data_IF_224835559011
#
_entry.id   IF_224835559011
#
_cell.length_a   1.000
_cell.length_b   1.000
_cell.length_c   1.000
_cell.angle_alpha   90.00
_cell.angle_beta   90.00
_cell.angle_gamma   90.00
#
_symmetry.space_group_name_H-M   'P 1'
#
loop_
_entity.id
_entity.type
_entity.pdbx_description
1 polymer ?
#
# COMPACT_ATOMS: atom_id res chain seq x y z
N UNK A 1 5.82 -3.90 18.43
CA UNK A 1 4.63 -3.96 17.24
C UNK A 1 4.37 -2.72 16.88
N UNK A 2 4.73 -1.33 17.70
CA UNK A 2 4.64 0.20 17.28
C UNK A 2 5.42 0.25 15.99
N UNK A 3 6.34 -0.65 15.70
CA UNK A 3 7.36 -0.40 15.00
C UNK A 3 6.57 -1.04 13.44
N UNK A 4 5.72 -1.78 13.68
CA UNK A 4 5.14 -2.15 12.04
C UNK A 4 3.80 -1.19 11.87
N UNK A 5 3.36 -0.31 13.21
CA UNK A 5 2.59 0.29 12.29
C UNK A 5 3.28 1.54 11.93
N UNK A 6 4.46 2.15 12.28
CA UNK A 6 4.96 2.98 11.72
C UNK A 6 5.86 2.73 10.52
N UNK A 7 6.06 1.30 10.00
CA UNK A 7 6.33 0.64 8.73
C UNK A 7 5.32 0.78 7.47
N UNK A 8 4.43 1.07 7.71
CA UNK A 8 2.84 0.90 7.13
C UNK A 8 2.54 -0.32 6.19
N UNK A 9 2.18 -0.02 4.85
CA UNK A 9 2.10 -1.44 4.14
C UNK A 9 3.46 -2.49 3.95
N UNK A 10 4.33 -1.52 4.04
CA UNK A 10 5.97 -2.39 3.79
C UNK A 10 5.87 -3.28 4.78
N UNK A 11 5.29 -3.11 6.06
CA UNK A 11 5.26 -4.73 7.04
C UNK A 11 4.79 -5.64 6.84
N UNK A 12 3.28 -5.63 5.79
CA UNK A 12 2.55 -6.52 5.44
C UNK A 12 3.05 -8.12 5.12
N UNK A 13 4.36 -8.13 4.49
CA UNK A 13 5.36 -9.61 4.60
C UNK A 13 5.53 -10.29 5.63
N UNK A 14 6.02 -9.39 6.49
CA UNK A 14 6.25 -10.08 7.92
C UNK A 14 4.58 -10.64 8.50
N UNK A 15 3.31 -10.06 8.42
CA UNK A 15 2.25 -10.86 9.13
C UNK A 15 1.66 -11.97 8.35
N UNK A 16 2.10 -11.85 6.43
CA UNK A 16 1.44 -12.91 5.76
C UNK A 16 2.69 -14.06 5.80
N UNK A 17 4.10 -13.86 6.10
CA UNK A 17 5.05 -14.87 5.89
C UNK A 17 5.09 -15.42 7.67
N UNK A 18 5.05 -14.42 8.41
CA UNK A 18 5.27 -14.61 9.75
C UNK A 18 3.75 -14.98 10.46
N UNK A 19 2.69 -15.46 9.51
CA UNK A 19 1.51 -16.04 9.91
C UNK A 19 0.93 -15.21 11.61
N UNK A 20 0.60 -14.20 11.20
CA UNK A 20 0.43 -13.43 12.74
C UNK A 20 -1.16 -13.61 12.53
N UNK A 21 -1.75 -14.37 13.23
CA UNK A 21 -3.81 -14.01 13.24
C UNK A 21 -3.90 -12.88 12.74
N UNK A 22 -5.33 -12.72 12.39
CA UNK A 22 -5.95 -11.36 12.38
C UNK A 22 -6.34 -10.47 14.16
N UNK A 23 -6.44 -11.89 14.88
CA UNK A 23 -7.06 -11.16 15.72
C UNK A 23 -5.90 -10.61 17.28
N UNK A 24 -4.73 -11.30 16.94
CA UNK A 24 -3.46 -11.08 17.56
C UNK A 24 -2.63 -9.45 16.71
N UNK A 25 -3.13 -9.01 15.51
CA UNK A 25 -2.71 -8.34 14.68
C UNK A 25 -3.76 -7.10 15.41
N UNK A 26 -5.25 -7.12 15.44
CA UNK A 26 -5.97 -6.34 15.84
C UNK A 26 -5.61 -5.53 17.45
N UNK A 27 -5.54 -6.76 18.14
CA UNK A 27 -5.04 -6.65 19.67
C UNK A 27 -3.69 -5.37 19.46
N UNK A 28 -2.90 -5.76 18.86
CA UNK A 28 -1.74 -4.98 18.64
C UNK A 28 -1.89 -3.60 18.16
N UNK A 29 -2.52 -3.33 17.37
CA UNK A 29 -3.13 -2.16 17.13
C UNK A 29 -3.98 -1.32 18.17
N UNK A 30 -4.66 -1.98 18.94
CA UNK A 30 -5.31 -1.60 19.73
C UNK A 30 -4.19 -1.02 20.82
N UNK A 31 -3.13 -1.94 21.14
CA UNK A 31 -2.36 -1.70 22.12
C UNK A 31 -0.84 -0.50 21.89
N UNK A 32 -1.32 -0.11 20.54
CA UNK A 32 -0.38 0.56 19.78
C UNK A 32 -1.30 2.11 19.86
N UNK A 33 -2.19 1.83 19.99
CA UNK A 33 -3.50 2.90 20.13
C UNK A 33 -3.51 3.44 18.44
N UNK A 34 -3.14 2.75 17.88
CA UNK A 34 -3.54 2.96 16.31
C UNK A 34 -5.09 3.56 15.92
N UNK A 35 -5.08 4.86 15.42
CA UNK A 35 -6.36 5.16 14.92
C UNK A 35 -7.43 4.22 13.76
N UNK A 36 -6.83 3.32 13.03
CA UNK A 36 -7.56 2.09 12.54
C UNK A 36 -7.02 1.07 12.75
N UNK A 37 -8.13 0.07 13.15
CA UNK A 37 -8.04 -1.57 13.58
C UNK A 37 -8.40 -2.37 12.27
N UNK A 38 -8.09 -3.39 12.30
CA UNK A 38 -8.93 -4.13 11.69
C UNK A 38 -10.26 -4.53 12.15
N UNK A 39 -10.49 -4.17 13.31
CA UNK A 39 -11.81 -4.24 13.79
C UNK A 39 -12.52 -3.22 12.92
N UNK A 40 -11.99 -2.17 12.64
CA UNK A 40 -12.63 -0.94 11.89
C UNK A 40 -13.05 -1.12 10.05
N UNK A 41 -12.29 -1.87 9.42
CA UNK A 41 -11.64 -2.15 8.57
C UNK A 41 -12.95 -3.39 7.81
N UNK A 42 -13.02 -4.14 8.65
CA UNK A 42 -13.97 -4.93 8.72
C UNK A 42 -15.25 -4.97 8.04
N UNK A 43 -16.00 -4.21 9.41
CA UNK A 43 -17.35 -3.64 8.87
C UNK A 43 -17.84 -2.78 7.60
N UNK A 44 -16.48 -1.77 7.51
CA UNK A 44 -16.23 -0.75 6.69
C UNK A 44 -16.32 -1.48 4.88
N UNK A 45 -15.54 -2.14 5.18
CA UNK A 45 -15.18 -2.82 3.70
C UNK A 45 -15.80 -4.19 3.19
N UNK A 46 -15.95 -4.96 4.16
CA UNK A 46 -16.75 -6.32 4.04
C UNK A 46 -17.72 -6.38 4.83
N UNK A 47 -18.39 -5.79 5.33
CA UNK A 47 -19.91 -5.68 5.81
C UNK A 47 -19.82 -6.33 7.00
N UNK A 48 -18.97 -7.19 7.69
CA UNK A 48 -19.18 -7.83 8.59
C UNK A 48 -18.23 -8.01 9.62
N UNK A 49 -18.09 -8.36 10.89
CA UNK A 49 -17.39 -8.38 11.95
C UNK A 49 -15.91 -8.99 12.00
N UNK A 50 -15.24 -8.98 12.26
CA UNK A 50 -13.65 -9.57 12.61
C UNK A 50 -13.43 -10.79 13.18
N UNK A 51 -14.62 -11.11 14.02
CA UNK A 51 -14.96 -12.07 14.47
C UNK A 51 -15.45 -13.26 13.84
N UNK A 52 -16.12 -12.72 12.74
CA UNK A 52 -17.02 -13.34 12.06
C UNK A 52 -15.77 -13.62 10.87
N UNK A 53 -15.06 -13.43 10.42
CA UNK A 53 -13.84 -13.18 9.40
C UNK A 53 -13.90 -15.26 9.63
N UNK A 54 -13.88 -15.73 8.63
CA UNK A 54 -13.66 -17.06 8.58
C UNK A 54 -12.24 -17.59 9.10
N UNK A 55 -11.73 -17.94 9.62
CA UNK A 55 -10.63 -18.94 9.80
C UNK A 55 -9.78 -19.93 8.66
N UNK A 56 -9.44 -18.89 7.59
CA UNK A 56 -8.50 -19.69 6.65
C UNK A 56 -9.54 -20.12 5.56
N UNK A 57 -10.85 -19.67 5.67
CA UNK A 57 -11.47 -19.63 4.13
C UNK A 57 -11.00 -19.05 3.22
N UNK A 58 -10.62 -19.59 1.77
CA UNK A 58 -10.34 -18.55 0.88
C UNK A 58 -11.61 -18.17 0.35
N UNK A 59 -11.54 -17.08 0.65
CA UNK A 59 -12.62 -16.17 0.16
C UNK A 59 -12.59 -15.23 -0.89
N UNK A 60 -12.86 -14.82 -2.12
CA UNK A 60 -12.93 -14.15 -2.59
C UNK A 60 -11.80 -12.62 -2.40
N UNK A 61 -11.06 -12.60 -3.15
CA UNK A 61 -10.20 -10.97 -2.34
C UNK A 61 -11.05 -10.14 -2.53
N UNK A 62 -11.18 -9.24 -1.88
CA UNK A 62 -12.04 -7.68 -1.59
C UNK A 62 -11.78 -6.72 -3.15
N UNK A 63 -10.49 -6.63 -3.66
CA UNK A 63 -10.06 -6.30 -4.45
C UNK A 63 -9.05 -7.15 -5.93
N UNK A 64 -9.11 -6.82 -6.61
CA UNK A 64 -8.32 -7.23 -7.49
C UNK A 64 -7.50 -6.03 -8.71
N UNK A 65 -8.10 -4.46 -8.43
CA UNK A 65 -7.69 -3.13 -9.11
C UNK A 65 -7.68 -2.34 -8.01
N UNK A 66 -6.55 -1.24 -8.46
CA UNK A 66 -6.48 -0.28 -7.51
C UNK A 66 -7.27 1.07 -7.37
N UNK A 67 -8.17 0.86 -8.43
CA UNK A 67 -9.41 1.64 -8.25
C UNK A 67 -10.43 1.13 -7.08
N UNK A 68 -10.70 -0.61 -6.87
CA UNK A 68 -11.59 -0.68 -5.93
C UNK A 68 -10.69 -0.91 -4.93
N UNK A 69 -9.50 -1.13 -4.39
CA UNK A 69 -8.62 -0.90 -3.05
C UNK A 69 -8.68 0.98 -2.95
N UNK A 70 -8.72 1.95 -3.88
CA UNK A 70 -8.88 2.86 -3.36
C UNK A 70 -10.01 3.17 -2.55
N UNK A 71 -11.79 3.10 -3.27
CA UNK A 71 -12.46 2.94 -2.95
C UNK A 71 -12.65 2.16 -1.31
N UNK A 72 -12.61 1.33 -0.79
CA UNK A 72 -12.61 0.95 -0.09
C UNK A 72 -11.34 1.71 1.22
N UNK A 73 -10.38 2.08 0.88
CA UNK A 73 -9.53 2.73 1.53
C UNK A 73 -10.32 4.07 1.98
N UNK A 74 -11.23 4.95 1.39
CA UNK A 74 -12.07 5.82 1.03
C UNK A 74 -13.20 5.76 2.43
N UNK A 75 -13.21 4.63 2.13
CA UNK A 75 -14.47 4.13 2.95
C UNK A 75 -14.20 4.19 4.52
N UNK A 76 -12.81 3.32 4.70
CA UNK A 76 -12.16 3.42 5.81
C UNK A 76 -11.87 5.27 6.60
N UNK A 77 -11.04 5.76 5.42
CA UNK A 77 -10.88 7.26 5.86
C UNK A 77 -12.05 7.95 6.26
N UNK A 78 -13.30 7.58 5.89
CA UNK A 78 -14.61 8.53 5.70
C UNK A 78 -15.19 8.06 7.46
N UNK A 79 -15.27 6.87 7.84
CA UNK A 79 -15.70 6.14 9.07
C UNK A 79 -14.50 6.84 10.04
N UNK A 80 -13.46 7.47 9.78
CA UNK A 80 -12.74 7.93 10.60
C UNK A 80 -12.43 9.62 10.57
N UNK A 81 -13.76 9.98 9.86
CA UNK A 81 -14.10 11.81 10.19
C UNK A 81 -13.16 12.33 8.96
N UNK A 82 -12.40 11.54 7.97
CA UNK A 82 -11.29 12.75 7.23
C UNK A 82 -12.73 13.16 6.10
N UNK A 83 -12.25 14.78 5.96
CA UNK A 83 -13.49 14.97 5.66
C UNK A 83 -13.37 15.16 3.68
N UNK A 84 -11.80 15.28 3.16
CA UNK A 84 -11.55 15.14 2.08
C UNK A 84 -11.14 13.89 1.40
N UNK A 85 -12.04 12.51 1.80
CA UNK A 85 -11.47 11.30 2.01
C UNK A 85 -11.30 10.80 -0.15
N UNK A 86 -12.31 11.40 -0.17
CA UNK A 86 -11.79 11.37 -1.93
C UNK A 86 -10.62 11.83 -2.94
N UNK A 87 -9.88 12.27 -1.92
CA UNK A 87 -8.19 12.54 -2.40
C UNK A 87 -7.93 11.68 -2.15
N UNK A 88 -7.49 10.91 -1.36
CA UNK A 88 -6.66 9.60 -1.12
C UNK A 88 -7.22 8.38 -2.26
N UNK A 89 -5.68 8.20 -2.84
CA UNK A 89 -5.79 6.59 -3.40
C UNK A 89 -5.06 5.82 -3.23
N UNK A 90 -4.92 5.00 -3.57
CA UNK A 90 -3.71 3.63 -3.58
C UNK A 90 -3.60 3.64 -5.21
N UNK A 91 -2.45 3.53 -5.11
CA UNK A 91 -1.55 3.55 -6.69
C UNK A 91 -0.35 2.33 -6.75
N UNK A 92 -0.26 1.75 -8.04
CA UNK A 92 0.21 0.79 -8.20
C UNK A 92 1.15 0.81 -9.72
N UNK A 93 2.50 0.20 -9.93
CA UNK A 93 3.29 0.05 -10.77
C UNK A 93 3.44 -1.57 -10.91
N UNK A 94 2.97 -2.09 -11.76
CA UNK A 94 2.78 -3.31 -12.47
C UNK A 94 3.81 -3.86 -12.94
N UNK A 95 4.59 -2.98 -13.43
CA UNK A 95 6.14 -3.80 -13.93
C UNK A 95 6.59 -4.97 -13.89
N UNK A 96 6.85 -5.13 -13.13
CA UNK A 96 7.17 -5.99 -11.84
C UNK A 96 6.75 -7.61 -11.71
N UNK A 97 4.88 -7.34 -12.32
CA UNK A 97 4.73 -8.67 -11.61
C UNK A 97 4.40 -10.13 -11.87
N UNK A 98 5.46 -10.19 -13.63
CA UNK A 98 5.94 -11.28 -13.62
C UNK A 98 7.47 -11.84 -13.08
N UNK A 99 7.97 -11.04 -11.86
CA UNK A 99 8.99 -11.04 -10.90
C UNK A 99 8.21 -11.34 -10.38
N UNK A 100 6.75 -11.56 -10.11
CA UNK A 100 6.42 -11.76 -8.11
C UNK A 100 6.41 -10.49 -7.66
N UNK A 101 6.36 -9.12 -7.74
CA UNK A 101 6.76 -8.38 -7.08
C UNK A 101 5.76 -6.83 -7.65
N UNK A 102 5.35 -6.08 -6.51
CA UNK A 102 4.55 -5.07 -7.18
C UNK A 102 4.94 -3.21 -6.59
N UNK A 103 4.97 -2.60 -7.01
CA UNK A 103 5.12 -1.25 -6.05
C UNK A 103 3.60 -0.45 -6.12
N UNK A 104 3.76 0.04 -4.78
CA UNK A 104 2.21 0.15 -4.23
C UNK A 104 2.20 1.44 -3.71
N UNK A 105 1.46 2.73 -3.72
CA UNK A 105 1.94 3.65 -2.95
C UNK A 105 0.46 4.80 -2.61
N UNK A 106 0.11 5.26 -1.09
CA UNK A 106 -0.75 5.81 -0.91
C UNK A 106 -0.68 7.22 -1.18
N UNK A 107 -1.69 7.89 -1.73
CA UNK A 107 -1.14 9.03 -1.92
C UNK A 107 -2.70 10.36 -1.96
N UNK A 108 -2.00 11.10 -1.67
CA UNK A 108 -3.40 12.78 -1.81
C UNK A 108 -3.03 13.05 -3.11
N UNK A 109 -4.39 13.49 -3.95
CA UNK A 109 -4.44 13.85 -4.89
C UNK A 109 -5.84 14.78 -5.22
N UNK A 110 -5.47 16.30 -5.29
CA UNK A 110 -7.12 16.97 -5.10
C UNK A 110 -7.49 17.19 -6.28
N UNK A 111 -6.72 17.01 -7.35
CA UNK A 111 -7.31 17.22 -8.99
C UNK A 111 -8.13 15.57 -9.11
N UNK A 112 -9.22 16.33 -9.54
CA UNK A 112 -9.51 15.05 -10.17
C UNK A 112 -9.58 14.40 -11.71
N UNK A 113 -8.85 15.63 -12.45
CA UNK A 113 -8.18 15.54 -13.46
C UNK A 113 -6.97 15.91 -13.71
N UNK A 114 -5.94 15.29 -14.44
CA UNK A 114 -4.52 14.92 -13.93
C UNK A 114 -4.14 15.38 -15.32
N UNK A 115 -2.99 16.63 -15.53
CA UNK A 115 -2.80 16.28 -17.33
C UNK A 115 -0.73 16.15 -16.24
N UNK A 116 -0.58 15.10 -16.95
CA UNK A 116 0.77 14.59 -17.32
C UNK A 116 1.67 13.92 -18.10
N UNK A 117 2.69 13.69 -17.94
CA UNK A 117 3.64 13.24 -19.27
C UNK A 117 3.50 11.73 -18.81
N UNK A 118 3.07 10.95 -19.67
CA UNK A 118 3.43 8.97 -19.70
C UNK A 118 4.25 8.85 -19.36
N UNK A 119 4.33 7.80 -18.02
CA UNK A 119 5.37 7.47 -17.23
C UNK A 119 6.14 6.66 -17.80
N UNK A 120 6.06 6.15 -19.04
CA UNK A 120 6.63 5.13 -19.72
C UNK A 120 7.29 5.40 -21.24
N UNK A 121 6.97 7.02 -21.25
CA UNK A 121 6.86 7.47 -22.57
C UNK A 121 7.02 9.05 -22.04
N UNK A 122 7.84 9.46 -21.93
CA UNK A 122 8.39 10.79 -21.12
C UNK A 122 7.49 12.30 -22.54
N UNK A 123 8.06 11.76 -23.78
CA UNK A 123 7.37 12.66 -24.58
C UNK A 123 6.53 12.63 -24.92
N UNK A 124 4.89 11.94 -24.23
CA UNK A 124 3.60 11.79 -24.50
C UNK A 124 2.91 12.42 -23.49
N UNK A 125 1.93 13.51 -23.90
CA UNK A 125 1.35 14.30 -22.79
C UNK A 125 -0.18 13.38 -22.70
N UNK A 126 -0.83 13.26 -21.59
CA UNK A 126 -1.58 12.78 -21.25
C UNK A 126 -2.67 13.51 -20.18
N UNK A 127 -3.81 13.74 -20.02
CA UNK A 127 -5.13 14.32 -19.52
C UNK A 127 -5.82 12.90 -18.79
N UNK A 128 -5.94 12.58 -17.59
CA UNK A 128 -6.33 11.55 -17.11
C UNK A 128 -6.85 11.69 -15.69
N UNK A 129 -8.66 11.12 -15.98
CA UNK A 129 -9.72 10.46 -14.81
C UNK A 129 -9.73 9.13 -14.37
N UNK A 130 -10.30 9.48 -13.55
CA UNK A 130 -10.84 8.15 -12.99
C UNK A 130 -11.44 6.94 -13.40
N UNK A 131 -11.73 6.71 -15.07
CA UNK A 131 -11.91 6.36 -15.53
C UNK A 131 -10.80 5.42 -16.48
N UNK A 132 -9.48 6.33 -16.31
CA UNK A 132 -8.24 5.73 -17.37
C UNK A 132 -7.59 4.99 -16.16
N UNK A 133 -7.46 3.94 -16.31
CA UNK A 133 -6.07 2.98 -15.66
C UNK A 133 -5.01 3.44 -14.89
N UNK A 134 -4.54 4.57 -15.54
CA UNK A 134 -3.18 5.05 -15.44
C UNK A 134 -3.37 6.45 -14.62
N UNK A 135 -4.89 6.69 -14.16
CA UNK A 135 -4.94 7.63 -13.25
C UNK A 135 -4.41 6.85 -12.04
N UNK A 136 -4.87 5.39 -11.49
CA UNK A 136 -4.21 5.38 -10.46
C UNK A 136 -2.69 4.62 -10.42
N UNK A 137 -2.11 5.64 -10.80
CA UNK A 137 -0.44 5.73 -10.52
C UNK A 137 0.33 6.61 -10.22
N UNK A 138 1.17 6.74 -9.66
CA UNK A 138 1.88 7.85 -8.90
C UNK A 138 2.44 9.21 -9.70
N UNK A 139 1.89 10.22 -10.02
CA UNK A 139 2.65 11.31 -10.34
C UNK A 139 3.32 12.42 -9.57
N UNK A 140 4.52 12.95 -9.58
CA UNK A 140 5.42 13.46 -8.58
C UNK A 140 4.91 15.17 -9.16
N UNK A 141 4.95 15.43 -10.57
CA UNK A 141 4.57 16.80 -11.63
C UNK A 141 3.76 16.64 -12.33
N UNK A 142 3.00 18.11 -12.76
CA UNK A 142 2.05 18.10 -14.00
C UNK A 142 2.81 18.36 -14.54
N UNK A 143 2.16 18.58 -16.17
CA UNK A 143 2.93 19.26 -17.22
C UNK A 143 3.20 20.49 -16.73
N UNK A 144 3.23 21.20 -16.27
CA UNK A 144 4.02 22.46 -16.04
C UNK A 144 4.90 22.83 -14.79
N UNK A 145 5.19 21.45 -14.12
CA UNK A 145 6.12 21.16 -13.47
C UNK A 145 5.73 21.61 -12.45
N UNK A 146 4.47 21.87 -11.63
CA UNK A 146 4.10 21.97 -10.35
C UNK A 146 3.52 20.57 -9.28
N UNK A 147 3.89 20.12 -7.96
CA UNK A 147 3.38 19.27 -7.52
C UNK A 147 2.28 18.34 -7.83
N UNK A 148 2.14 17.40 -8.26
CA UNK A 148 0.64 16.62 -8.42
C UNK A 148 0.27 15.80 -7.19
N UNK A 149 0.76 14.68 -6.66
CA UNK A 149 0.85 14.33 -5.57
C UNK A 149 1.88 13.77 -4.44
N UNK A 150 0.95 13.90 -3.07
CA UNK A 150 1.78 13.58 -1.70
C UNK A 150 1.59 12.32 -1.67
N UNK A 151 2.93 11.38 -1.11
CA UNK A 151 3.09 9.99 -0.74
C UNK A 151 3.15 10.23 0.83
N UNK A 152 2.04 9.40 1.14
CA UNK A 152 2.01 9.15 2.74
C UNK A 152 2.39 7.55 3.01
N UNK A 153 2.32 6.77 2.03
CA UNK A 153 2.90 5.53 2.24
C UNK A 153 3.48 4.73 1.41
N UNK A 154 4.59 3.94 1.18
CA UNK A 154 4.86 2.97 0.01
C UNK A 154 5.28 1.47 0.19
N UNK A 155 5.06 0.45 -0.32
CA UNK A 155 5.35 -0.55 -0.42
C UNK A 155 5.77 -1.32 -1.89
N UNK A 156 6.98 -1.59 -1.92
CA UNK A 156 7.13 -2.91 -2.76
C UNK A 156 6.81 -4.32 -2.12
N UNK A 157 6.16 -5.08 -2.77
CA UNK A 157 5.86 -6.14 -1.98
C UNK A 157 5.79 -7.04 -3.27
N UNK A 158 5.84 -8.49 -2.39
CA UNK A 158 5.32 -9.83 -3.22
C UNK A 158 4.04 -9.85 -3.46
N UNK A 159 3.60 -10.15 -4.65
CA UNK A 159 2.27 -10.13 -5.43
C UNK A 159 1.12 -10.92 -4.46
N UNK A 160 1.67 -11.91 -4.05
CA UNK A 160 1.11 -12.79 -2.56
C UNK A 160 0.69 -12.49 -1.73
N UNK A 161 1.49 -11.12 -1.06
CA UNK A 161 1.52 -10.74 -0.24
C UNK A 161 -0.12 -9.51 -0.07
N UNK A 162 -0.85 -9.74 -1.55
CA UNK A 162 -2.32 -8.54 -1.43
C UNK A 162 -2.99 -9.88 -2.32
N UNK A 163 -2.74 -10.73 -1.96
CA UNK A 163 -3.44 -11.97 -3.43
C UNK A 163 -4.95 -12.45 -2.44
N UNK A 164 -4.43 -12.11 -1.05
CA UNK A 164 -5.48 -12.81 -0.23
C UNK A 164 -6.38 -12.09 0.77
N UNK A 165 -7.51 -12.42 0.87
CA UNK A 165 -8.42 -11.40 1.56
C UNK A 165 -8.42 -10.61 2.88
N UNK A 166 -7.72 -11.29 3.40
CA UNK A 166 -7.11 -10.99 4.87
C UNK A 166 -5.56 -9.96 4.53
N UNK A 167 -4.62 -10.78 4.00
CA UNK A 167 -3.98 -9.86 3.48
C UNK A 167 -4.29 -8.07 3.03
N UNK A 168 -5.23 -8.54 2.44
CA UNK A 168 -5.77 -6.64 1.85
C UNK A 168 -6.46 -6.06 2.60
N UNK A 169 -7.10 -6.63 3.74
CA UNK A 169 -7.65 -6.26 5.14
C UNK A 169 -6.45 -5.74 5.88
N UNK A 170 -5.14 -6.62 6.02
CA UNK A 170 -4.17 -5.77 6.63
C UNK A 170 -3.76 -4.42 6.22
N UNK A 171 -3.64 -4.83 4.87
CA UNK A 171 -2.69 -3.90 3.79
C UNK A 171 -3.25 -2.48 4.00
N UNK A 172 -4.73 -2.22 3.70
CA UNK A 172 -5.91 -0.93 3.98
C UNK A 172 -5.73 -0.52 5.23
N UNK A 173 -5.69 -1.44 6.28
CA UNK A 173 -5.66 -0.92 7.55
C UNK A 173 -4.25 -0.28 8.10
N UNK A 174 -2.95 -0.46 7.43
CA UNK A 174 -2.09 -0.37 7.58
C UNK A 174 -1.81 1.03 6.88
N UNK A 175 -1.99 1.44 5.80
CA UNK A 175 -2.14 1.69 4.85
C UNK A 175 -3.10 3.16 5.93
N UNK A 176 -4.16 3.52 6.04
CA UNK A 176 -4.92 4.00 6.14
C UNK A 176 -4.50 4.95 7.48
N UNK A 177 -3.48 4.24 8.56
CA UNK A 177 -3.04 4.54 9.31
C UNK A 177 -1.95 5.23 8.98
N UNK A 178 -1.13 4.79 8.23
CA UNK A 178 -0.13 5.86 7.08
C UNK A 178 -0.75 7.01 7.25
N UNK A 179 -1.63 7.24 6.10
CA UNK A 179 -2.14 8.86 6.07
C UNK A 179 -2.65 9.08 7.42
N UNK A 180 -3.32 9.28 8.43
CA UNK A 180 -3.66 9.84 9.11
C UNK A 180 -2.53 10.20 10.48
N UNK A 181 -1.00 9.93 10.02
CA UNK A 181 -0.06 10.29 10.54
C UNK A 181 0.01 11.65 9.98
N UNK A 182 0.14 12.04 8.21
CA UNK A 182 -0.14 13.19 7.76
C UNK A 182 1.19 13.37 7.42
N UNK A 183 2.00 12.16 7.08
CA UNK A 183 3.71 12.60 7.27
C UNK A 183 4.14 12.12 6.03
N UNK A 184 4.96 12.97 5.25
CA UNK A 184 4.58 12.87 3.59
C UNK A 184 5.93 12.10 3.03
N UNK A 185 6.28 11.16 2.47
CA UNK A 185 7.19 10.27 2.37
C UNK A 185 7.89 10.67 0.98
N UNK A 186 9.04 11.11 0.94
CA UNK A 186 9.62 11.97 -0.49
C UNK A 186 10.56 11.01 -1.22
N UNK A 187 10.84 9.67 -0.28
CA UNK A 187 11.56 8.78 -0.41
C UNK A 187 11.29 7.84 -1.63
N UNK A 188 9.91 7.94 -2.07
CA UNK A 188 8.87 7.11 -2.71
C UNK A 188 9.86 7.56 -3.98
N UNK A 189 9.81 8.48 -4.23
CA UNK A 189 9.93 9.09 -5.85
C UNK A 189 11.54 8.35 -6.84
N UNK A 190 12.28 8.59 -5.58
CA UNK A 190 13.55 7.60 -5.76
C UNK A 190 13.61 6.33 -6.49
N UNK A 191 12.98 5.56 -5.22
CA UNK A 191 12.44 4.27 -5.25
C UNK A 191 11.55 3.70 -6.78
N UNK A 192 10.69 4.73 -7.31
CA UNK A 192 10.08 4.54 -8.32
C UNK A 192 10.45 4.39 -9.54
N UNK A 193 11.70 5.32 -9.58
CA UNK A 193 12.55 5.48 -10.88
C UNK A 193 13.40 4.10 -10.97
N UNK A 194 13.29 3.52 -10.00
CA UNK A 194 14.46 2.47 -9.48
C UNK A 194 13.71 1.39 -10.41
N UNK A 195 12.37 1.02 -9.43
CA UNK A 195 11.22 -0.09 -10.07
C UNK A 195 11.43 0.52 -11.78
N UNK A 196 10.88 1.09 -12.37
CA UNK A 196 10.49 1.77 -13.82
C UNK A 196 11.62 1.35 -14.30
N UNK A 197 13.16 1.32 -14.15
CA UNK A 197 14.39 0.85 -14.80
C UNK A 197 14.63 -0.91 -14.57
N UNK A 198 13.56 -1.05 -13.87
CA UNK A 198 13.86 -2.69 -14.12
C UNK A 198 15.20 -3.12 -12.54
N UNK A 199 15.11 -2.29 -11.84
CA UNK A 199 15.72 -2.49 -10.36
C UNK A 199 14.46 -3.00 -9.16
N UNK A 200 13.92 -3.90 -9.86
CA UNK A 200 12.71 -4.41 -8.46
C UNK A 200 12.98 -4.87 -6.90
N UNK A 201 14.44 -6.00 -7.65
CA UNK A 201 14.53 -6.34 -6.35
C UNK A 201 15.57 -5.74 -5.30
N UNK A 202 16.49 -4.85 -6.20
CA UNK A 202 16.68 -3.64 -5.17
C UNK A 202 16.26 -3.12 -4.71
N UNK A 203 15.20 -2.82 -5.11
CA UNK A 203 13.73 -1.48 -4.22
C UNK A 203 13.60 -2.50 -3.28
N UNK A 204 12.79 -3.82 -2.98
CA UNK A 204 12.42 -4.56 -2.44
C UNK A 204 13.48 -5.14 -1.00
N UNK A 205 14.15 -5.50 -1.54
CA UNK A 205 15.71 -5.94 -0.68
C UNK A 205 16.01 -4.67 0.44
N UNK A 206 16.27 -3.93 -0.19
CA UNK A 206 16.26 -2.16 0.77
C UNK A 206 15.21 -2.19 1.44
N UNK A 207 13.88 -1.93 1.20
CA UNK A 207 12.62 -1.70 1.67
C UNK A 207 13.02 -2.93 2.90
N UNK A 208 13.20 -4.43 2.60
CA UNK A 208 12.80 -5.28 3.21
C UNK A 208 13.80 -5.03 5.04
N UNK A 209 15.11 -4.95 4.48
CA UNK A 209 16.22 -4.46 5.38
C UNK A 209 15.73 -3.70 6.53
N UNK A 210 15.32 -2.37 5.90
CA UNK A 210 14.81 -1.27 6.84
C UNK A 210 13.97 -1.30 7.48
N UNK A 211 12.85 -2.22 6.87
CA UNK A 211 11.43 -2.43 7.71
C UNK A 211 11.73 -3.83 8.99
N UNK A 212 12.92 -5.05 8.52
CA UNK A 212 12.95 -5.74 9.64
C UNK A 212 13.97 -5.18 10.42
N UNK A 213 14.93 -4.33 9.98
CA UNK A 213 15.79 -3.77 11.48
C UNK A 213 15.01 -2.25 12.42
N UNK A 214 13.79 -1.76 11.47
CA UNK A 214 12.92 -1.07 12.39
C UNK A 214 11.95 -2.32 13.69
N UNK A 215 11.61 -3.21 12.60
CA UNK A 215 10.92 -4.37 13.67
C UNK A 215 12.20 -5.21 14.68
N UNK A 216 12.83 -5.17 14.49
CA UNK A 216 14.10 -5.56 15.33
C UNK A 216 14.67 -7.20 14.89
N UNK A 217 14.64 -7.82 13.81
CA UNK A 217 13.84 -8.73 13.10
C UNK A 217 15.59 -9.13 12.54
N UNK A 218 16.34 -9.78 12.65
CA UNK A 218 18.34 -10.23 11.51
C UNK A 218 17.87 -10.49 10.65
N UNK A 219 16.61 -11.67 10.15
CA UNK A 219 16.56 -11.62 8.99
C UNK A 219 15.45 -11.46 8.14
N UNK A 220 15.31 -10.35 7.30
CA UNK A 220 14.00 -9.93 6.63
C UNK A 220 13.32 -10.90 5.57
N UNK A 221 12.44 -10.38 5.12
CA UNK A 221 11.93 -12.04 4.28
C UNK A 221 12.11 -12.72 3.13
N UNK A 222 12.92 -11.25 2.71
CA UNK A 222 14.04 -11.55 1.31
C UNK A 222 15.15 -12.36 1.63
N UNK A 223 15.29 -12.42 2.43
CA UNK A 223 16.53 -13.27 3.04
C UNK A 223 15.87 -14.58 3.59
N UNK A 224 15.06 -14.96 4.10
CA UNK A 224 14.10 -16.24 4.60
C UNK A 224 13.45 -16.97 3.22
N UNK A 225 13.01 -15.65 2.23
CA UNK A 225 12.56 -16.93 1.18
C UNK A 225 13.35 -16.99 0.13
N UNK A 226 14.76 -16.55 0.41
CA UNK A 226 15.66 -16.73 -0.55
C UNK A 226 15.91 -16.25 -1.88
N UNK A 227 14.70 -14.79 -1.91
CA UNK A 227 14.93 -14.55 -3.10
C UNK A 227 15.56 -13.24 -3.69
N UNK A 228 17.54 -13.41 -2.67
CA UNK A 228 18.14 -12.70 -2.91
C UNK A 228 19.58 -13.52 -3.20
N UNK A 229 19.03 -15.33 -3.51
CA UNK A 229 19.76 -16.39 -4.22
C UNK A 229 20.17 -16.31 -5.39
N UNK A 230 19.68 -15.41 -6.32
CA UNK A 230 20.04 -15.88 -7.84
C UNK A 230 20.52 -14.42 -8.45
#
# INVERSE_FOLDING_TARGET
MDAATHAGAAALPYFVYGKTSLQDLDAALKNADAPVRLSDTYPAVYHHSLEEAPAHKEEAPAFDSMETATRHLRQILKSKGVSDAENYLITAIDTAVSDGFILTAAIYRPDKTISVFNKFNFLARQTLSPADPEFFRAYRVDVSGDPQDIIYDWAALPTDCIACRECQAVFLTLTANKILEKQAKDDFWPQERQWIAGNHLSVLIRQDMMVSQALGIEKGFTQNLKISKN
#
